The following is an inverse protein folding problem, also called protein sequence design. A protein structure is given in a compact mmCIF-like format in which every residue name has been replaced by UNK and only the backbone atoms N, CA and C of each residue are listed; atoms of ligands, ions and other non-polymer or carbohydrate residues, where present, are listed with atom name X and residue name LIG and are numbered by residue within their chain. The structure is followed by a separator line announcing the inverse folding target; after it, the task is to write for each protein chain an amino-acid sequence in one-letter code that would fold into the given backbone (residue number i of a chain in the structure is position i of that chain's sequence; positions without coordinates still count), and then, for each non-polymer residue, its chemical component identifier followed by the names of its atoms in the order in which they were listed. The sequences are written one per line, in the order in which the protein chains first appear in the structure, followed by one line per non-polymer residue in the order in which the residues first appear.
data_IF_885650071601
#
_entry.id   IF_885650071601
#
_cell.length_a   1.000
_cell.length_b   1.000
_cell.length_c   1.000
_cell.angle_alpha   90.00
_cell.angle_beta   90.00
_cell.angle_gamma   90.00
#
_symmetry.space_group_name_H-M   'P 1'
#
loop_
_entity.id
_entity.type
_entity.pdbx_description
1 polymer ?
#
# COMPACT_ATOMS: atom_id res chain seq x y z
N UNK A 1 -52.64 -76.35 14.09
CA UNK A 1 -53.82 -75.44 14.42
C UNK A 1 -52.83 -75.02 15.27
N UNK A 2 -51.68 -73.69 15.20
CA UNK A 2 -51.13 -72.84 16.24
C UNK A 2 -51.43 -71.53 15.59
N UNK A 3 -51.86 -70.48 16.68
CA UNK A 3 -51.50 -69.09 16.14
C UNK A 3 -50.32 -68.31 16.25
N UNK A 4 -49.52 -67.85 15.29
CA UNK A 4 -48.10 -67.03 15.46
C UNK A 4 -49.13 -66.17 15.77
N UNK A 5 -48.16 -65.83 17.00
CA UNK A 5 -48.24 -64.52 17.68
C UNK A 5 -47.62 -62.97 17.00
N UNK A 6 -48.25 -62.32 16.76
CA UNK A 6 -48.17 -60.79 16.26
C UNK A 6 -47.23 -60.04 17.19
N UNK A 7 -45.83 -59.57 16.72
CA UNK A 7 -44.77 -58.71 17.75
C UNK A 7 -45.42 -57.31 17.06
N UNK A 8 -46.02 -56.77 18.32
CA UNK A 8 -45.91 -55.10 18.11
C UNK A 8 -44.49 -54.63 18.25
N UNK A 9 -44.32 -53.74 16.97
CA UNK A 9 -43.12 -53.02 17.03
C UNK A 9 -43.07 -51.45 18.00
N UNK A 10 -42.50 -51.08 18.66
CA UNK A 10 -42.37 -50.14 19.55
C UNK A 10 -41.23 -49.05 18.75
N UNK A 11 -42.19 -48.00 18.22
CA UNK A 11 -41.75 -47.04 17.31
C UNK A 11 -40.87 -45.70 18.31
N UNK A 12 -39.89 -46.08 18.86
CA UNK A 12 -39.16 -44.80 19.57
C UNK A 12 -38.43 -43.59 18.54
N UNK A 13 -39.58 -42.76 19.13
CA UNK A 13 -39.68 -41.48 18.20
C UNK A 13 -38.02 -40.73 18.66
N UNK A 14 -37.53 -40.11 17.68
CA UNK A 14 -36.40 -39.12 17.92
C UNK A 14 -37.29 -37.68 18.00
N UNK A 15 -36.61 -37.36 19.03
CA UNK A 15 -37.06 -35.54 19.21
C UNK A 15 -35.66 -34.90 19.20
N UNK A 16 -35.05 -34.70 17.53
CA UNK A 16 -33.67 -33.99 16.78
C UNK A 16 -34.03 -32.69 18.07
N UNK A 17 -33.43 -32.13 18.40
CA UNK A 17 -33.33 -30.89 19.39
C UNK A 17 -32.38 -29.70 18.73
N UNK A 18 -33.00 -29.22 17.83
CA UNK A 18 -32.59 -28.19 17.31
C UNK A 18 -32.81 -26.81 17.73
N UNK A 19 -31.68 -27.07 18.67
CA UNK A 19 -30.70 -25.53 19.02
C UNK A 19 -29.63 -25.50 19.23
N UNK A 20 -28.41 -25.14 18.59
CA UNK A 20 -27.30 -24.51 18.82
C UNK A 20 -26.45 -24.15 17.77
N UNK A 21 -27.07 -23.25 16.73
CA UNK A 21 -26.73 -23.01 15.58
C UNK A 21 -26.72 -21.41 15.16
N UNK A 22 -26.40 -20.25 16.43
CA UNK A 22 -26.87 -18.67 15.93
C UNK A 22 -25.67 -18.12 17.16
N UNK A 23 -24.63 -18.23 17.52
CA UNK A 23 -23.90 -17.30 17.81
C UNK A 23 -22.34 -17.46 17.33
N UNK A 24 -21.71 -17.84 15.95
CA UNK A 24 -20.63 -17.43 15.61
C UNK A 24 -20.59 -16.56 14.09
N UNK A 25 -21.44 -15.19 13.97
CA UNK A 25 -21.18 -14.64 12.95
C UNK A 25 -20.77 -12.81 13.52
N UNK A 26 -20.56 -12.97 14.66
CA UNK A 26 -20.30 -11.71 14.92
C UNK A 26 -19.06 -10.64 15.14
N UNK A 27 -18.01 -11.11 14.53
CA UNK A 27 -16.65 -10.15 14.52
C UNK A 27 -15.97 -10.58 12.85
N UNK A 28 -17.14 -9.91 12.31
CA UNK A 28 -16.32 -9.28 10.72
C UNK A 28 -16.70 -8.57 10.68
N UNK A 29 -16.47 -7.58 11.60
CA UNK A 29 -16.20 -5.84 11.11
C UNK A 29 -15.37 -6.06 10.44
N UNK A 30 -15.46 -6.21 8.52
CA UNK A 30 -14.03 -5.64 7.78
C UNK A 30 -14.18 -4.19 7.76
N UNK A 31 -13.39 -3.78 8.65
CA UNK A 31 -13.04 -2.12 8.48
C UNK A 31 -12.36 -1.91 7.57
N UNK A 32 -12.43 -1.80 6.38
CA UNK A 32 -12.00 -1.29 5.33
C UNK A 32 -11.45 0.12 5.83
N UNK A 33 -10.22 -0.11 6.06
CA UNK A 33 -9.55 0.70 7.14
C UNK A 33 -9.28 2.24 5.54
N UNK A 34 -9.61 3.18 6.17
CA UNK A 34 -9.46 4.37 5.61
C UNK A 34 -8.07 4.40 5.35
N UNK A 35 -7.66 4.81 3.91
CA UNK A 35 -6.06 4.45 3.56
C UNK A 35 -5.18 5.84 4.41
N UNK A 36 -4.23 5.52 4.76
CA UNK A 36 -3.42 6.35 5.61
C UNK A 36 -3.10 7.94 4.67
N UNK A 37 -3.28 9.12 5.06
CA UNK A 37 -3.34 9.61 4.59
C UNK A 37 -1.86 9.92 4.18
N UNK A 38 -1.46 10.47 2.55
CA UNK A 38 -0.50 10.57 2.22
C UNK A 38 1.03 11.73 3.50
N UNK A 39 1.62 11.17 3.22
CA UNK A 39 3.10 11.45 4.62
C UNK A 39 3.57 13.07 3.99
N UNK A 40 3.20 13.79 4.82
CA UNK A 40 3.67 15.27 4.54
C UNK A 40 5.16 15.18 3.76
N UNK A 41 5.14 16.66 2.75
CA UNK A 41 6.33 17.19 2.19
C UNK A 41 7.14 17.26 2.77
N UNK A 42 8.56 16.82 2.48
CA UNK A 42 9.98 17.70 3.20
C UNK A 42 10.20 19.01 3.36
N UNK A 43 10.85 19.51 4.69
CA UNK A 43 10.69 20.85 4.86
C UNK A 43 11.28 21.79 3.40
N UNK A 44 10.44 22.92 3.08
CA UNK A 44 10.93 23.66 1.89
C UNK A 44 10.63 22.79 0.26
N UNK A 45 10.01 22.11 0.36
CA UNK A 45 9.18 20.99 -0.61
C UNK A 45 8.20 22.11 -1.27
N UNK A 46 8.50 22.41 -2.65
CA UNK A 46 6.98 23.81 -3.20
C UNK A 46 6.56 22.45 -4.07
N UNK A 47 5.00 22.28 -3.75
CA UNK A 47 4.33 21.55 -4.93
C UNK A 47 4.55 21.90 -6.40
N UNK A 48 4.67 20.75 -7.30
CA UNK A 48 5.13 20.67 -8.75
C UNK A 48 6.47 20.71 -8.49
N UNK A 49 6.39 19.76 -10.10
CA UNK A 49 7.68 19.15 -10.53
C UNK A 49 8.91 20.19 -11.10
N UNK A 50 8.16 21.63 -10.90
CA UNK A 50 9.10 22.64 -11.80
C UNK A 50 8.94 22.67 -13.32
N UNK A 51 10.02 23.01 -14.06
CA UNK A 51 9.91 23.03 -15.39
C UNK A 51 10.93 22.96 -16.02
N UNK A 52 10.91 22.36 -17.52
CA UNK A 52 11.86 21.99 -18.46
C UNK A 52 12.08 20.49 -18.47
N UNK A 53 13.53 19.93 -18.62
CA UNK A 53 14.05 18.98 -18.67
C UNK A 53 13.63 17.87 -17.38
N UNK A 54 14.32 18.74 -16.44
CA UNK A 54 13.51 18.23 -14.75
C UNK A 54 12.20 17.23 -14.91
N UNK A 55 11.09 18.14 -15.35
CA UNK A 55 9.64 17.77 -15.14
C UNK A 55 9.68 16.37 -16.33
N UNK A 56 10.08 16.51 -17.32
CA UNK A 56 10.31 15.15 -18.42
C UNK A 56 11.12 14.23 -17.89
N UNK A 57 12.13 14.09 -17.01
CA UNK A 57 13.14 13.13 -16.04
C UNK A 57 11.92 12.83 -15.23
N UNK A 58 11.32 13.43 -14.23
CA UNK A 58 10.38 13.08 -13.32
C UNK A 58 9.16 12.63 -14.23
N UNK A 59 8.89 12.71 -15.04
CA UNK A 59 7.40 12.35 -15.33
C UNK A 59 7.58 10.62 -15.86
N UNK A 60 8.80 10.49 -16.27
CA UNK A 60 9.67 9.13 -16.92
C UNK A 60 9.58 8.55 -15.62
N UNK A 61 10.62 9.09 -14.39
CA UNK A 61 10.97 8.46 -13.14
C UNK A 61 9.42 8.05 -12.23
N UNK A 62 8.46 9.04 -12.50
CA UNK A 62 7.14 8.32 -12.15
C UNK A 62 6.48 7.15 -12.44
N UNK A 63 6.41 7.01 -14.34
CA UNK A 63 5.73 5.93 -14.97
C UNK A 63 6.52 5.22 -15.09
N UNK A 64 8.08 5.11 -14.29
CA UNK A 64 8.74 3.58 -14.10
C UNK A 64 8.44 3.23 -13.00
N UNK A 65 8.39 4.22 -11.48
CA UNK A 65 8.49 3.60 -10.51
C UNK A 65 7.11 3.16 -10.60
N UNK A 66 6.02 3.71 -10.83
CA UNK A 66 4.42 2.88 -11.07
C UNK A 66 4.55 1.72 -12.13
N UNK A 67 5.12 1.60 -12.64
CA UNK A 67 5.25 0.62 -13.32
C UNK A 67 5.79 -0.75 -12.76
N UNK A 68 6.90 -0.40 -11.87
CA UNK A 68 7.39 -1.17 -11.09
C UNK A 68 6.28 -1.63 -9.46
N UNK A 69 5.94 -0.58 -9.45
CA UNK A 69 4.90 -0.90 -7.83
C UNK A 69 3.88 -1.84 -8.47
N UNK A 70 2.98 -1.57 -9.71
CA UNK A 70 2.03 -2.49 -10.24
C UNK A 70 2.02 -3.88 -10.41
N UNK A 71 3.47 -3.97 -10.16
CA UNK A 71 3.62 -6.05 -9.94
C UNK A 71 3.54 -6.69 -9.36
N UNK A 72 3.71 -5.67 -8.03
CA UNK A 72 3.58 -6.52 -6.79
C UNK A 72 2.19 -6.09 -5.67
N UNK A 73 1.87 -4.79 -6.00
CA UNK A 73 0.96 -3.73 -5.54
C UNK A 73 -0.42 -3.65 -6.69
N UNK A 74 -1.39 -3.72 -6.40
CA UNK A 74 -2.67 -2.96 -6.75
C UNK A 74 -3.19 -1.34 -6.36
N UNK A 75 -3.30 -0.57 -7.75
CA UNK A 75 -3.51 0.72 -7.64
C UNK A 75 -5.07 0.39 -6.98
N UNK A 76 -5.72 1.96 -6.76
CA UNK A 76 -5.27 3.49 -7.56
C UNK A 76 -4.08 3.77 -6.69
N UNK A 77 -2.81 4.40 -7.63
CA UNK A 77 -2.31 5.12 -6.94
C UNK A 77 -2.76 6.96 -6.78
N UNK A 78 -2.14 7.55 -5.66
CA UNK A 78 -2.37 8.77 -5.40
C UNK A 78 -0.99 9.31 -5.86
N UNK A 79 -0.42 10.57 -6.50
CA UNK A 79 0.97 10.66 -6.80
C UNK A 79 0.92 12.28 -6.55
N UNK A 80 2.07 12.73 -5.70
CA UNK A 80 2.09 14.12 -5.47
C UNK A 80 3.69 14.41 -6.11
N UNK A 81 3.75 15.51 -6.44
CA UNK A 81 4.86 15.98 -6.67
C UNK A 81 5.83 17.31 -6.22
N UNK A 82 7.07 17.20 -6.09
CA UNK A 82 7.46 18.00 -5.42
C UNK A 82 8.48 18.66 -5.75
N UNK A 83 9.11 20.26 -5.93
CA UNK A 83 10.78 21.15 -6.03
C UNK A 83 10.90 20.84 -4.73
N UNK A 84 12.56 20.48 -4.22
CA UNK A 84 13.49 20.26 -3.45
C UNK A 84 14.28 21.44 -3.18
N UNK A 85 14.63 21.99 -2.49
CA UNK A 85 15.43 23.08 -2.10
C UNK A 85 16.75 22.12 -2.41
N UNK A 86 17.73 22.96 -3.15
CA UNK A 86 18.99 22.83 -3.60
C UNK A 86 19.68 22.35 -2.36
N UNK A 87 20.01 21.29 -3.30
CA UNK A 87 21.36 20.19 -2.09
C UNK A 87 20.28 18.74 -0.96
N UNK A 88 19.27 19.41 -0.93
CA UNK A 88 18.06 18.01 -0.80
C UNK A 88 18.86 16.72 -0.92
N UNK A 89 19.59 16.24 -0.36
CA UNK A 89 19.95 14.36 -0.82
C UNK A 89 18.97 13.58 -0.02
N UNK A 90 19.51 12.15 -1.17
CA UNK A 90 18.32 10.95 -0.64
C UNK A 90 18.54 10.71 -0.02
N UNK A 91 19.78 10.85 1.27
CA UNK A 91 19.36 10.31 2.92
C UNK A 91 18.83 10.68 3.94
N UNK A 92 18.80 12.47 3.45
CA UNK A 92 17.83 13.36 4.59
C UNK A 92 16.28 12.75 3.77
N UNK A 93 16.25 12.55 2.35
CA UNK A 93 14.61 12.99 1.85
C UNK A 93 14.08 10.88 2.21
N UNK A 94 14.99 10.01 2.64
CA UNK A 94 14.80 8.79 3.03
C UNK A 94 14.76 9.00 4.88
N UNK A 95 15.66 8.97 5.27
CA UNK A 95 15.38 9.58 7.15
C UNK A 95 13.77 10.39 6.86
N UNK A 96 13.72 11.24 6.35
CA UNK A 96 12.36 12.04 6.44
C UNK A 96 11.05 11.11 6.36
N UNK A 97 10.57 10.09 4.94
CA UNK A 97 10.23 9.37 5.19
C UNK A 97 9.94 8.16 5.98
N UNK A 98 10.93 7.58 6.53
CA UNK A 98 10.78 6.64 7.03
C UNK A 98 10.66 7.01 8.92
N UNK A 99 10.69 8.56 9.30
CA UNK A 99 10.10 8.55 10.40
C UNK A 99 8.34 9.18 10.31
N UNK A 100 7.94 9.77 9.31
CA UNK A 100 7.10 10.08 8.93
C UNK A 100 6.05 9.51 8.88
N UNK A 101 6.28 8.07 8.49
CA UNK A 101 5.00 6.89 8.18
C UNK A 101 5.01 6.05 9.27
N UNK A 102 6.26 5.93 10.20
CA UNK A 102 5.98 5.65 11.41
C UNK A 102 6.26 3.88 11.64
N UNK A 103 6.15 3.47 12.65
CA UNK A 103 6.79 2.13 12.76
C UNK A 103 6.21 0.87 12.79
N UNK A 104 5.27 0.76 11.74
CA UNK A 104 4.11 -0.04 11.01
C UNK A 104 4.93 0.11 9.75
N UNK A 105 5.34 0.64 9.38
CA UNK A 105 6.00 0.69 7.91
C UNK A 105 6.96 -0.07 7.81
N UNK A 106 7.44 -0.49 6.87
CA UNK A 106 8.74 -1.80 6.78
C UNK A 106 9.27 -0.98 5.16
N UNK A 107 10.15 -1.14 5.17
CA UNK A 107 11.25 -1.05 3.69
C UNK A 107 10.92 -2.16 2.80
N UNK A 108 10.44 -2.43 1.70
CA UNK A 108 10.19 -3.12 0.53
C UNK A 108 11.45 -3.40 -0.17
N UNK A 109 12.13 -4.55 0.23
CA UNK A 109 13.67 -4.40 0.15
C UNK A 109 13.60 -5.41 -1.46
N UNK A 110 12.35 -6.02 -2.00
CA UNK A 110 12.16 -5.95 -3.55
C UNK A 110 12.19 -4.94 -4.42
N UNK A 111 12.64 -3.78 -4.20
CA UNK A 111 12.69 -2.38 -4.85
C UNK A 111 14.28 -1.73 -4.75
N UNK A 112 15.17 -2.24 -5.19
CA UNK A 112 16.74 -1.79 -5.19
C UNK A 112 16.20 0.00 -5.44
N UNK A 113 17.25 0.03 -4.87
CA UNK A 113 17.50 2.01 -4.55
C UNK A 113 17.56 2.69 -6.15
N UNK A 114 18.53 1.76 -6.85
CA UNK A 114 18.90 2.36 -8.12
C UNK A 114 17.96 1.64 -9.18
N UNK A 115 16.77 1.24 -9.02
CA UNK A 115 15.45 0.95 -9.58
C UNK A 115 15.61 1.39 -11.00
N UNK A 116 15.88 2.16 -11.43
CA UNK A 116 15.93 2.67 -13.04
C UNK A 116 16.57 3.70 -13.84
N UNK A 117 16.70 4.35 -14.42
CA UNK A 117 18.04 4.87 -14.91
C UNK A 117 17.30 6.68 -14.46
N UNK A 118 18.47 7.16 -14.12
CA UNK A 118 18.39 8.74 -13.44
C UNK A 118 17.56 9.09 -12.55
N UNK A 119 17.11 8.32 -11.48
CA UNK A 119 16.75 8.62 -10.09
C UNK A 119 17.08 7.60 -9.24
N UNK A 120 16.87 8.22 -7.93
CA UNK A 120 16.66 6.91 -6.99
C UNK A 120 15.21 6.65 -6.25
N UNK A 121 14.99 5.62 -5.63
CA UNK A 121 13.89 5.27 -5.05
C UNK A 121 13.71 4.72 -4.11
N UNK A 122 12.99 4.21 -3.07
CA UNK A 122 12.80 3.53 -2.37
C UNK A 122 11.03 3.78 -2.25
N UNK A 123 10.72 2.19 -1.40
CA UNK A 123 9.48 1.17 -1.30
C UNK A 123 8.98 1.01 -0.14
N UNK A 124 8.03 1.78 0.74
CA UNK A 124 7.54 0.88 2.41
C UNK A 124 6.23 0.66 1.96
N UNK A 125 5.37 -0.72 2.71
CA UNK A 125 4.62 -1.18 2.98
C UNK A 125 4.09 -1.31 4.16
N UNK A 126 2.72 -0.99 4.85
CA UNK A 126 2.35 -1.63 6.16
C UNK A 126 0.43 -2.11 5.55
N UNK A 127 0.85 -3.74 5.82
CA UNK A 127 -0.16 -4.09 5.47
C UNK A 127 -0.54 -4.37 4.06
N UNK A 128 -1.72 -3.71 3.92
CA UNK A 128 -2.39 -3.35 2.41
C UNK A 128 -2.18 -2.05 2.01
N UNK A 129 -1.24 -1.40 2.51
CA UNK A 129 -0.73 0.19 2.01
C UNK A 129 0.47 -0.28 1.92
N UNK A 130 1.05 0.45 0.49
CA UNK A 130 2.23 0.93 -0.27
C UNK A 130 2.49 2.30 -0.18
N UNK A 131 3.84 2.62 -0.59
CA UNK A 131 4.15 3.88 -0.32
C UNK A 131 5.79 4.29 -1.42
N UNK A 132 5.40 4.78 -2.42
CA UNK A 132 7.43 4.77 -3.04
C UNK A 132 7.63 5.92 -3.33
N UNK A 133 8.75 5.91 -3.22
CA UNK A 133 9.40 7.69 -3.33
C UNK A 133 10.35 7.46 -4.50
N UNK A 134 10.39 8.74 -5.49
CA UNK A 134 11.23 8.61 -6.32
C UNK A 134 12.01 10.44 -6.49
N UNK A 135 13.61 10.31 -6.67
CA UNK A 135 14.18 11.71 -6.63
C UNK A 135 14.63 11.37 -7.81
N UNK A 136 14.48 12.47 -8.85
CA UNK A 136 15.41 12.63 -9.55
C UNK A 136 16.10 14.39 -9.55
N UNK A 137 16.99 14.07 -9.45
CA UNK A 137 18.61 14.91 -9.03
C UNK A 137 18.57 15.93 -10.02
N UNK A 138 18.11 17.70 -9.86
CA UNK A 138 18.18 18.72 -10.64
C UNK A 138 19.25 18.57 -11.42
N UNK A 139 19.39 18.85 -12.95
CA UNK A 139 21.34 19.74 -13.41
C UNK A 139 21.35 20.97 -13.15
N UNK A 140 21.81 21.50 -12.82
CA UNK A 140 22.57 22.99 -12.52
C UNK A 140 22.39 22.96 -14.07
N UNK A 141 22.47 24.91 -14.01
CA UNK A 141 22.57 25.86 -12.89
C UNK A 141 21.02 26.08 -12.32
N UNK A 142 19.71 25.62 -12.99
CA UNK A 142 18.47 26.33 -12.66
C UNK A 142 17.35 25.42 -11.70
N UNK A 143 17.41 23.86 -12.39
CA UNK A 143 16.54 23.16 -11.97
C UNK A 143 16.61 22.58 -10.20
N UNK A 144 15.56 22.81 -9.17
CA UNK A 144 15.85 21.76 -8.40
C UNK A 144 15.34 20.66 -8.25
N UNK A 145 15.98 19.52 -7.40
CA UNK A 145 15.61 18.38 -7.83
C UNK A 145 14.08 18.16 -7.46
N UNK A 146 13.48 17.08 -8.03
CA UNK A 146 11.93 16.80 -8.45
C UNK A 146 11.65 15.65 -7.35
N UNK A 147 10.88 15.56 -6.13
CA UNK A 147 10.41 14.35 -6.03
C UNK A 147 9.21 13.98 -6.07
N UNK A 148 9.00 12.56 -6.38
CA UNK A 148 7.49 12.31 -6.70
C UNK A 148 7.47 11.33 -5.53
N UNK A 149 6.01 11.25 -4.74
CA UNK A 149 5.41 9.87 -4.21
C UNK A 149 4.26 9.51 -4.71
N UNK A 150 4.09 7.92 -4.29
CA UNK A 150 3.01 7.58 -4.91
C UNK A 150 2.64 6.64 -3.38
N UNK A 151 1.44 6.52 -3.55
CA UNK A 151 0.36 5.90 -2.31
C UNK A 151 -0.46 5.38 -2.56
N UNK A 152 -0.82 3.99 -2.51
CA UNK A 152 -1.83 3.05 -2.64
C UNK A 152 -2.34 2.53 -1.27
N UNK A 153 -3.69 2.04 -1.60
CA UNK A 153 -4.35 0.56 -0.92
C UNK A 153 -4.77 -0.49 -1.41
N UNK A 154 -3.89 -1.32 -1.40
CA UNK A 154 -3.79 -2.50 -1.99
C UNK A 154 -5.45 -2.70 -1.68
N UNK A 155 -6.59 -3.06 -2.79
CA UNK A 155 -7.83 -3.81 -2.58
C UNK A 155 -8.06 -5.48 -2.98
#
# INVERSE_FOLDING_TARGET
MHPLGSRAMIATGIRVSTVLLATLLATGACGQGEPPPPPPAPAGAVNGLGEGETVTAASLAMTDLRRRLDKHFDGPWEHLGYRLPAGTGWDALTAHYAGELGATWTEDTRYPEDGGTGYRSKVWRDGDFSAGIALVEGRPPADGAALIVLVSEDD
#
